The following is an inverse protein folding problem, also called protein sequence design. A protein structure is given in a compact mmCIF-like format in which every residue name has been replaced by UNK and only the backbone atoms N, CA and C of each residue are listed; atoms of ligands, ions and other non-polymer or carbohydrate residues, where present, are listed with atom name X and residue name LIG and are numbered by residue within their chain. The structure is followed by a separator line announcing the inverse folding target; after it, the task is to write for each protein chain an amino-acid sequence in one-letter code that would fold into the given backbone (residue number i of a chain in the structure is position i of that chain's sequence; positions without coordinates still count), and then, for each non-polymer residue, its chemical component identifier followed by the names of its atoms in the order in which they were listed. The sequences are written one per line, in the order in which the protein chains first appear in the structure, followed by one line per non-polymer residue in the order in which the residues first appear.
data_IF_240207557632
#
_entry.id   IF_240207557632
#
_cell.length_a   1.000
_cell.length_b   1.000
_cell.length_c   1.000
_cell.angle_alpha   90.00
_cell.angle_beta   90.00
_cell.angle_gamma   90.00
#
_symmetry.space_group_name_H-M   'P 1'
#
loop_
_entity.id
_entity.type
_entity.pdbx_description
1 polymer ?
#
# COMPACT_ATOMS: atom_id res chain seq x y z
N UNK A 1 -17.24 5.84 13.29
CA UNK A 1 -15.72 5.14 13.34
C UNK A 1 -14.71 6.04 14.37
N UNK A 2 -14.45 5.45 15.25
CA UNK A 2 -13.44 5.65 16.36
C UNK A 2 -12.14 5.67 15.41
N UNK A 3 -11.96 6.97 15.10
CA UNK A 3 -10.13 7.18 14.50
C UNK A 3 -9.58 7.30 15.88
N UNK A 4 -8.05 6.46 15.43
CA UNK A 4 -7.14 6.30 16.27
C UNK A 4 -6.03 6.99 15.40
N UNK A 5 -5.71 7.65 16.19
CA UNK A 5 -4.24 8.62 16.05
C UNK A 5 -2.68 8.02 15.76
N UNK A 6 -1.73 7.91 14.65
CA UNK A 6 -0.64 7.96 15.16
C UNK A 6 0.18 9.42 15.82
N UNK A 7 0.32 8.86 17.17
CA UNK A 7 1.09 9.82 17.73
C UNK A 7 1.89 10.88 17.55
N UNK A 8 3.67 9.97 16.63
CA UNK A 8 4.75 10.29 16.31
C UNK A 8 3.84 11.51 14.79
N UNK A 9 2.97 11.30 14.64
CA UNK A 9 2.51 12.33 13.06
C UNK A 9 1.13 13.25 13.52
N UNK A 10 0.65 12.92 14.40
CA UNK A 10 -0.75 13.63 15.02
C UNK A 10 -1.86 13.38 13.68
N UNK A 11 -1.79 12.25 13.44
CA UNK A 11 -2.55 11.99 11.86
C UNK A 11 -3.94 11.16 12.38
N UNK A 12 -4.30 11.51 12.05
CA UNK A 12 -5.77 10.66 12.55
C UNK A 12 -6.08 9.40 11.09
N UNK A 13 -5.89 8.35 12.22
CA UNK A 13 -6.45 6.91 10.88
C UNK A 13 -7.61 6.38 10.99
N UNK A 14 -8.04 5.93 9.46
CA UNK A 14 -8.84 5.07 9.43
C UNK A 14 -8.97 3.54 10.67
N UNK A 15 -10.18 3.04 11.59
CA UNK A 15 -10.18 2.67 12.10
C UNK A 15 -9.19 0.93 11.99
N UNK A 16 -9.36 0.69 10.54
CA UNK A 16 -8.77 -0.57 10.28
C UNK A 16 -6.92 -0.37 9.50
N UNK A 17 -6.50 0.99 9.65
CA UNK A 17 -4.84 1.03 9.99
C UNK A 17 -4.40 0.75 11.71
N UNK A 18 -3.30 -0.35 11.47
CA UNK A 18 -3.06 -0.48 12.70
C UNK A 18 -1.87 0.13 13.26
N UNK A 19 -2.39 1.34 13.85
CA UNK A 19 -1.82 2.23 14.35
C UNK A 19 -0.57 1.43 15.87
N UNK A 20 -1.03 0.56 16.80
CA UNK A 20 -0.22 -0.10 17.63
C UNK A 20 0.95 -0.52 17.31
N UNK A 21 1.24 -1.51 16.19
CA UNK A 21 2.60 -2.31 15.26
C UNK A 21 3.19 -0.96 15.01
N UNK A 22 2.19 0.13 14.21
CA UNK A 22 3.08 1.01 13.36
C UNK A 22 3.81 1.62 14.07
N UNK A 23 3.31 1.98 15.82
CA UNK A 23 3.92 2.60 16.51
C UNK A 23 5.14 2.24 17.37
N UNK A 24 5.29 0.80 17.47
CA UNK A 24 5.86 -0.28 18.16
C UNK A 24 7.22 0.29 17.08
N UNK A 25 7.53 -0.17 15.99
CA UNK A 25 8.38 0.05 14.80
C UNK A 25 8.70 1.12 15.37
N UNK A 26 7.92 2.01 15.34
CA UNK A 26 8.51 3.73 14.98
C UNK A 26 9.20 3.83 16.40
N UNK A 27 9.21 3.37 16.95
CA UNK A 27 9.69 3.82 18.36
C UNK A 27 10.86 3.15 18.32
N UNK A 28 11.16 1.68 18.11
CA UNK A 28 12.27 0.96 17.98
C UNK A 28 13.68 1.38 16.74
N UNK A 29 13.64 1.76 15.77
CA UNK A 29 13.95 2.47 15.05
C UNK A 29 14.23 4.00 15.37
N UNK A 30 13.57 4.68 16.10
CA UNK A 30 13.73 5.99 16.39
C UNK A 30 15.07 6.40 17.34
N UNK A 31 15.21 4.86 18.16
CA UNK A 31 16.78 4.77 18.99
C UNK A 31 17.31 4.50 18.80
N UNK A 32 17.64 4.38 17.13
CA UNK A 32 19.02 4.48 16.14
C UNK A 32 19.35 5.63 15.26
N UNK A 33 18.77 7.18 15.67
CA UNK A 33 19.04 7.98 14.75
C UNK A 33 20.42 8.37 14.94
N UNK A 34 20.82 8.12 16.45
CA UNK A 34 22.66 8.76 16.51
C UNK A 34 23.34 7.94 16.45
N UNK A 35 22.91 6.26 15.71
CA UNK A 35 23.93 5.46 15.47
C UNK A 35 23.92 5.86 13.63
N UNK A 36 23.00 5.73 12.76
CA UNK A 36 23.34 6.13 11.75
C UNK A 36 22.09 7.21 11.47
N UNK A 37 22.47 8.31 10.96
CA UNK A 37 21.36 9.63 10.67
C UNK A 37 21.17 9.54 9.70
N UNK A 38 21.76 8.74 8.25
CA UNK A 38 21.29 8.77 7.07
C UNK A 38 20.51 7.49 7.04
N UNK A 39 20.55 6.24 7.66
CA UNK A 39 19.89 5.38 7.49
C UNK A 39 17.99 5.62 8.27
N UNK A 40 18.41 6.35 9.01
CA UNK A 40 17.55 6.41 10.36
C UNK A 40 16.37 7.58 9.63
N UNK A 41 16.56 8.64 8.40
CA UNK A 41 16.23 9.20 7.88
C UNK A 41 15.41 9.03 6.56
N UNK A 42 15.88 7.59 5.75
CA UNK A 42 15.43 6.93 5.13
C UNK A 42 14.32 6.22 5.70
N UNK A 43 14.60 5.41 6.75
CA UNK A 43 13.50 4.58 7.23
C UNK A 43 12.17 5.85 7.74
N UNK A 44 12.29 6.84 8.99
CA UNK A 44 11.60 7.54 9.23
C UNK A 44 10.75 8.45 7.51
N UNK A 45 11.38 9.05 6.64
CA UNK A 45 10.49 8.55 5.11
C UNK A 45 9.72 7.86 4.88
N UNK A 46 10.64 6.40 5.27
CA UNK A 46 9.63 5.33 4.37
C UNK A 46 8.16 4.77 5.36
N UNK A 47 8.71 5.08 6.59
CA UNK A 47 7.57 4.67 7.77
C UNK A 47 6.44 5.41 7.83
N UNK A 48 6.79 7.36 7.83
CA UNK A 48 5.84 8.26 7.42
C UNK A 48 4.61 8.23 6.14
N UNK A 49 5.62 7.80 4.82
CA UNK A 49 4.71 7.45 3.98
C UNK A 49 4.31 6.21 4.12
N UNK A 50 3.93 4.82 4.66
CA UNK A 50 2.99 3.98 4.87
C UNK A 50 1.48 4.61 5.39
N UNK A 51 2.01 5.72 6.66
CA UNK A 51 0.57 5.87 7.07
C UNK A 51 -0.24 7.08 5.98
N UNK A 52 1.01 8.27 5.26
CA UNK A 52 0.45 9.03 4.37
C UNK A 52 -0.30 8.24 3.15
N UNK A 53 -0.17 7.32 2.55
CA UNK A 53 -0.50 6.78 1.00
C UNK A 53 -1.94 6.12 1.81
N UNK A 54 -1.15 5.12 2.91
CA UNK A 54 -2.93 4.27 3.50
C UNK A 54 -4.04 5.00 3.53
N UNK A 55 -3.87 6.53 3.94
CA UNK A 55 -5.05 7.79 4.23
C UNK A 55 -5.46 8.16 3.51
N UNK A 56 -4.04 8.82 2.22
CA UNK A 56 -4.75 8.98 0.80
C UNK A 56 -5.75 7.48 0.07
N UNK A 57 -5.32 6.78 0.10
CA UNK A 57 -5.47 5.51 -0.49
C UNK A 57 -7.69 5.46 0.04
N UNK A 58 -7.59 5.41 1.09
CA UNK A 58 -8.98 5.02 2.34
C UNK A 58 -9.62 7.23 2.05
N UNK A 59 -9.36 7.97 1.53
CA UNK A 59 -9.73 9.02 0.93
C UNK A 59 -10.33 8.89 -0.37
N UNK A 60 -9.39 8.36 -1.39
CA UNK A 60 -9.95 7.79 -2.89
C UNK A 60 -11.07 6.78 -2.68
N UNK A 61 -11.05 5.97 -2.22
CA UNK A 61 -11.97 5.17 -1.93
C UNK A 61 -13.26 5.54 -1.41
N UNK A 62 -13.28 6.20 -0.61
CA UNK A 62 -14.53 7.13 0.10
C UNK A 62 -15.02 8.22 -1.11
N UNK A 63 -14.41 9.07 -1.53
CA UNK A 63 -14.76 9.82 -2.79
C UNK A 63 -15.09 9.07 -4.33
N UNK A 64 -14.40 8.56 -4.43
CA UNK A 64 -15.09 7.18 -5.41
C UNK A 64 -16.29 6.63 -5.12
N UNK A 65 -16.55 5.77 -3.95
CA UNK A 65 -17.53 5.49 -3.79
C UNK A 65 -18.52 6.39 -3.35
N UNK A 66 -18.37 7.65 -3.32
CA UNK A 66 -19.51 8.84 -3.13
C UNK A 66 -20.22 8.98 -4.39
N UNK A 67 -19.27 9.19 -5.63
CA UNK A 67 -18.97 9.85 -7.13
C UNK A 67 -19.75 8.55 -7.86
N UNK A 68 -19.62 7.11 -7.19
CA UNK A 68 -20.67 6.11 -8.07
C UNK A 68 -21.83 6.11 -7.55
N UNK A 69 -21.68 6.51 -6.23
CA UNK A 69 -23.69 6.15 -5.52
C UNK A 69 -24.42 7.31 -5.93
N UNK A 70 -23.73 8.53 -6.64
CA UNK A 70 -24.66 10.12 -6.98
C UNK A 70 -24.71 9.35 -8.64
N UNK A 71 -24.29 8.67 -9.25
CA UNK A 71 -24.68 8.22 -10.84
C UNK A 71 -25.08 7.67 -11.32
N UNK A 72 -26.43 7.71 -12.22
CA UNK A 72 -27.44 7.53 -13.05
C UNK A 72 -27.08 6.60 -13.50
N UNK A 73 -27.61 6.14 -14.88
CA UNK A 73 -27.39 5.42 -15.81
C UNK A 73 -26.58 5.01 -16.81
N UNK A 74 -26.21 6.63 -17.06
CA UNK A 74 -24.87 7.18 -17.69
C UNK A 74 -23.95 8.52 -17.10
N UNK A 75 -23.28 8.45 -16.72
CA UNK A 75 -22.61 9.63 -16.01
C UNK A 75 -22.10 10.56 -16.89
N UNK A 76 -22.42 11.60 -16.87
CA UNK A 76 -21.64 12.67 -17.44
C UNK A 76 -20.12 12.69 -17.61
N UNK A 77 -19.51 13.12 -18.53
CA UNK A 77 -18.11 12.97 -18.34
C UNK A 77 -17.33 14.05 -17.32
N UNK A 78 -18.53 14.57 -16.46
CA UNK A 78 -16.98 15.16 -15.18
C UNK A 78 -17.32 14.36 -14.25
N UNK A 79 -18.46 13.75 -14.01
CA UNK A 79 -18.74 12.41 -13.40
C UNK A 79 -17.32 11.56 -13.64
N UNK A 80 -17.41 11.14 -14.96
CA UNK A 80 -16.30 9.72 -15.16
C UNK A 80 -15.03 10.28 -15.02
N UNK A 81 -14.92 12.09 -15.32
CA UNK A 81 -13.70 12.40 -14.61
C UNK A 81 -13.04 12.38 -13.28
N UNK A 82 -14.25 12.51 -12.18
CA UNK A 82 -13.80 12.27 -10.82
C UNK A 82 -13.68 11.05 -10.94
N UNK A 83 -14.40 9.92 -10.99
CA UNK A 83 -14.23 8.14 -10.82
C UNK A 83 -13.10 7.99 -11.42
N UNK A 84 -11.99 8.42 -12.95
CA UNK A 84 -11.37 7.85 -13.06
C UNK A 84 -9.97 8.79 -12.66
N UNK A 85 -10.15 9.64 -12.00
CA UNK A 85 -9.26 10.94 -10.57
C UNK A 85 -9.23 9.79 -9.26
N UNK A 86 -10.25 9.55 -8.98
CA UNK A 86 -10.23 8.63 -7.54
C UNK A 86 -9.57 7.44 -7.97
N UNK A 87 -9.92 6.88 -8.97
CA UNK A 87 -9.43 5.32 -9.55
C UNK A 87 -7.62 5.44 -9.52
N UNK A 88 -7.50 6.46 -10.09
CA UNK A 88 -5.79 7.07 -10.42
C UNK A 88 -5.58 6.77 -9.09
N UNK A 89 -5.97 7.98 -8.22
CA UNK A 89 -5.74 7.95 -6.93
C UNK A 89 -5.31 6.80 -5.81
N UNK A 90 -6.39 5.99 -6.16
CA UNK A 90 -6.40 4.48 -5.33
C UNK A 90 -5.68 3.92 -5.35
N UNK A 91 -5.25 3.39 -6.49
CA UNK A 91 -4.42 2.53 -7.25
C UNK A 91 -2.84 2.63 -6.71
N UNK A 92 -2.56 4.10 -7.41
CA UNK A 92 -1.54 4.55 -7.35
C UNK A 92 -1.01 4.25 -5.13
N UNK A 93 -1.75 4.98 -4.63
CA UNK A 93 -1.48 5.45 -3.25
C UNK A 93 -1.49 4.11 -2.61
N UNK A 94 -2.69 3.24 -2.78
CA UNK A 94 -2.44 1.51 -2.23
C UNK A 94 -1.35 1.06 -2.42
N UNK A 95 -0.76 0.68 -3.53
CA UNK A 95 0.68 0.12 -4.13
C UNK A 95 1.46 1.15 -3.14
N UNK A 96 1.19 2.56 -3.25
CA UNK A 96 2.61 3.23 -2.60
C UNK A 96 2.91 2.54 -1.07
N UNK A 97 1.45 2.81 -0.45
CA UNK A 97 1.59 2.27 0.88
C UNK A 97 2.47 0.64 1.05
N UNK A 98 2.64 0.00 0.66
CA UNK A 98 3.09 -1.24 0.35
C UNK A 98 4.45 -1.09 -0.09
N UNK A 99 4.67 -0.78 -1.14
CA UNK A 99 5.91 0.05 -1.70
C UNK A 99 7.23 0.46 -0.89
N UNK A 100 6.42 1.96 -0.25
CA UNK A 100 7.26 2.48 1.50
C UNK A 100 7.22 1.49 2.27
N UNK A 101 6.23 0.75 2.58
CA UNK A 101 6.32 -0.22 3.92
C UNK A 101 7.54 -1.26 3.44
N UNK A 102 7.83 -1.92 2.08
CA UNK A 102 9.01 -2.76 1.80
C UNK A 102 10.27 -1.90 1.76
N UNK A 103 10.28 -0.54 1.73
CA UNK A 103 11.46 -0.32 1.45
C UNK A 103 11.96 0.51 2.71
N UNK A 104 11.34 0.79 3.92
CA UNK A 104 11.58 0.72 4.95
C UNK A 104 12.09 -0.53 5.97
N UNK A 105 11.53 -1.22 5.76
CA UNK A 105 11.34 -2.98 6.59
C UNK A 105 12.71 -3.32 5.53
N UNK A 106 13.33 -2.92 4.85
CA UNK A 106 14.86 -3.47 4.35
C UNK A 106 15.93 -2.41 4.49
N UNK A 107 15.35 -1.05 4.97
CA UNK A 107 16.23 -0.15 5.51
C UNK A 107 16.22 -0.60 7.03
N UNK A 108 15.53 -0.93 7.88
CA UNK A 108 15.55 -1.60 9.13
C UNK A 108 16.20 -2.96 9.05
N UNK A 109 16.39 -3.65 8.02
CA UNK A 109 17.27 -4.77 7.77
C UNK A 109 18.15 -4.51 7.74
N UNK A 110 18.97 -3.65 7.56
CA UNK A 110 19.83 -2.98 6.98
C UNK A 110 20.79 -2.44 8.13
N UNK A 111 20.11 -2.55 9.31
CA UNK A 111 20.38 -1.71 10.64
C UNK A 111 21.27 -3.07 11.05
N UNK A 112 20.72 -3.93 10.76
CA UNK A 112 21.12 -5.32 11.46
C UNK A 112 21.60 -6.23 10.79
N UNK A 113 21.80 -6.23 9.30
CA UNK A 113 22.75 -7.24 8.53
C UNK A 113 22.81 -6.49 6.96
N UNK A 114 23.97 -5.07 7.33
CA UNK A 114 23.90 -4.60 6.19
C UNK A 114 24.86 -5.21 5.24
N UNK A 115 25.51 -6.06 5.25
CA UNK A 115 26.31 -6.79 4.15
C UNK A 115 25.09 -7.27 3.04
N UNK A 116 24.21 -8.08 4.11
CA UNK A 116 23.19 -8.60 3.12
C UNK A 116 22.05 -7.61 2.75
N UNK A 117 21.84 -6.38 3.01
CA UNK A 117 20.87 -5.47 2.95
C UNK A 117 21.74 -4.03 2.87
N UNK A 118 22.23 -3.97 1.62
CA UNK A 118 23.08 -3.03 1.15
C UNK A 118 22.18 -1.66 1.26
N UNK A 119 22.58 -0.41 1.97
CA UNK A 119 21.68 0.73 1.95
C UNK A 119 22.82 1.72 2.22
N UNK A 120 23.65 2.04 1.72
CA UNK A 120 24.63 3.50 1.53
C UNK A 120 24.69 4.48 0.47
N UNK A 121 24.00 4.16 -0.47
CA UNK A 121 24.16 4.89 -2.01
C UNK A 121 22.95 5.13 -2.44
N UNK A 122 22.81 6.25 -3.15
CA UNK A 122 21.53 6.31 -3.95
C UNK A 122 21.48 5.54 -4.90
N UNK A 123 22.24 4.09 -5.21
CA UNK A 123 21.89 3.20 -6.44
C UNK A 123 21.18 2.29 -5.50
N UNK A 124 21.95 2.14 -4.08
CA UNK A 124 21.02 1.02 -3.55
C UNK A 124 19.79 1.42 -3.72
N UNK A 125 19.26 2.99 -2.95
CA UNK A 125 18.12 2.85 -2.94
C UNK A 125 16.80 2.63 -3.52
N UNK A 126 17.75 3.26 -5.04
CA UNK A 126 17.15 2.63 -6.28
C UNK A 126 16.44 1.91 -6.61
N UNK A 127 17.61 0.62 -5.99
CA UNK A 127 17.22 -1.15 -6.36
C UNK A 127 16.10 -1.45 -6.11
N UNK A 128 15.85 -0.96 -4.75
CA UNK A 128 15.13 -1.81 -3.92
C UNK A 128 13.47 -1.70 -3.70
N UNK A 129 13.38 -3.29 -4.53
CA UNK A 129 11.57 -3.37 -4.62
C UNK A 129 11.08 -4.35 -3.51
N UNK A 130 9.87 -4.86 -3.91
CA UNK A 130 9.52 -5.92 -3.04
C UNK A 130 9.56 -7.21 -3.02
N UNK A 131 9.92 -7.46 -4.74
CA UNK A 131 10.22 -9.06 -4.72
C UNK A 131 12.31 -9.04 -4.32
N UNK A 132 12.69 -8.52 -4.36
CA UNK A 132 14.22 -8.68 -3.83
C UNK A 132 14.08 -8.49 -2.38
N UNK A 133 13.24 -7.24 -1.61
CA UNK A 133 13.25 -7.79 -0.33
C UNK A 133 12.50 -9.17 0.14
N UNK A 134 11.89 -9.22 -0.45
CA UNK A 134 10.92 -10.18 0.29
C UNK A 134 12.08 -11.32 -0.06
N UNK A 135 13.15 -11.53 -0.83
CA UNK A 135 13.77 -12.93 -1.38
C UNK A 135 14.49 -12.79 0.06
N UNK A 136 15.63 -11.59 -0.03
CA UNK A 136 16.45 -11.04 1.15
C UNK A 136 16.23 -11.27 2.17
N UNK A 137 14.90 -10.94 3.12
CA UNK A 137 14.64 -11.71 3.93
C UNK A 137 14.16 -12.98 4.14
N UNK A 138 13.59 -13.94 3.52
CA UNK A 138 13.67 -15.01 3.38
C UNK A 138 15.13 -16.00 3.11
N UNK A 139 16.05 -15.42 2.83
CA UNK A 139 17.42 -16.10 2.66
C UNK A 139 18.46 -15.45 4.16
N UNK A 140 17.54 -14.00 4.79
CA UNK A 140 18.53 -13.56 5.98
C UNK A 140 18.29 -13.70 7.58
N UNK A 141 16.61 -14.23 7.09
CA UNK A 141 15.90 -14.25 8.22
C UNK A 141 14.69 -15.75 7.77
N UNK A 142 15.26 -16.53 7.47
CA UNK A 142 13.93 -17.28 7.18
C UNK A 142 13.21 -17.77 8.01
N UNK A 143 13.66 -17.76 9.59
CA UNK A 143 12.51 -18.08 10.75
C UNK A 143 11.49 -17.20 11.45
N UNK A 144 11.82 -15.77 10.70
CA UNK A 144 11.00 -14.79 11.40
C UNK A 144 9.87 -14.57 10.25
N UNK A 145 8.44 -14.79 10.99
CA UNK A 145 7.54 -14.75 10.21
C UNK A 145 6.93 -13.50 9.37
N UNK A 146 7.97 -12.59 9.34
CA UNK A 146 7.96 -11.45 8.26
C UNK A 146 8.66 -11.80 7.17
N UNK A 147 9.23 -12.74 6.78
CA UNK A 147 10.01 -13.22 5.63
C UNK A 147 8.57 -13.80 4.68
N UNK A 148 7.84 -14.52 5.26
CA UNK A 148 6.66 -15.45 4.57
C UNK A 148 5.74 -14.54 4.17
N UNK A 149 5.43 -13.49 5.40
CA UNK A 149 4.23 -12.54 5.13
C UNK A 149 4.93 -11.41 3.67
N UNK A 150 6.12 -11.29 3.74
CA UNK A 150 6.66 -10.60 2.64
C UNK A 150 6.15 -11.14 1.16
N UNK A 151 6.48 -12.29 1.25
CA UNK A 151 6.85 -13.32 0.18
C UNK A 151 5.02 -13.76 -0.52
N UNK A 152 4.68 -13.61 0.86
CA UNK A 152 3.11 -14.02 0.42
C UNK A 152 2.20 -12.81 0.11
N UNK A 153 2.27 -11.63 0.30
CA UNK A 153 1.77 -10.44 -0.03
C UNK A 153 1.77 -10.49 -1.63
N UNK A 154 3.33 -10.31 -1.79
CA UNK A 154 3.16 -10.30 -3.61
C UNK A 154 3.05 -11.23 -4.25
N UNK A 155 2.57 -12.22 -3.90
CA UNK A 155 2.25 -13.51 -4.99
C UNK A 155 0.70 -13.29 -4.75
N UNK A 156 0.22 -12.94 -3.63
CA UNK A 156 -1.41 -12.93 -4.06
C UNK A 156 -1.90 -12.62 -5.21
N UNK A 157 -3.20 -12.90 -6.20
CA UNK A 157 -3.56 -11.97 -6.67
C UNK A 157 -4.33 -10.72 -6.99
N UNK A 158 -4.74 -10.45 -5.56
CA UNK A 158 -4.80 -9.17 -5.72
C UNK A 158 -3.90 -8.13 -5.53
N UNK A 159 -2.34 -8.28 -5.26
CA UNK A 159 -1.46 -7.60 -5.22
C UNK A 159 -1.09 -7.41 -7.05
N UNK A 160 -1.28 -8.87 -7.95
CA UNK A 160 -0.60 -8.97 -8.87
C UNK A 160 -1.86 -7.89 -9.98
N UNK A 161 -2.95 -8.12 -9.39
CA UNK A 161 -4.21 -7.05 -10.06
C UNK A 161 -3.65 -5.72 -10.11
N UNK A 162 -3.56 -5.37 -9.00
CA UNK A 162 -2.80 -3.82 -8.48
C UNK A 162 -1.39 -3.11 -8.98
N UNK A 163 -0.74 -3.66 -9.64
CA UNK A 163 0.39 -3.58 -9.75
C UNK A 163 0.03 -3.24 -11.65
N UNK A 164 -0.74 -4.24 -12.22
CA UNK A 164 -1.29 -4.18 -13.32
C UNK A 164 -2.09 -3.23 -13.61
N UNK A 165 -2.74 -2.73 -12.96
CA UNK A 165 -3.64 -1.80 -12.79
C UNK A 165 -3.29 -0.48 -12.87
N UNK A 166 -2.11 -0.28 -12.13
CA UNK A 166 -1.65 1.17 -11.76
C UNK A 166 -0.75 1.01 -12.87
N UNK A 167 0.00 0.25 -13.38
CA UNK A 167 0.87 0.31 -14.72
C UNK A 167 0.07 0.53 -15.71
N UNK A 168 -1.02 0.33 -16.25
CA UNK A 168 -2.41 0.74 -17.17
C UNK A 168 -2.82 2.13 -16.88
N UNK A 169 -2.99 2.46 -15.79
CA UNK A 169 -3.29 4.31 -14.85
C UNK A 169 -1.96 5.10 -15.38
N UNK A 170 -0.96 4.83 -15.28
CA UNK A 170 0.04 5.42 -15.52
C UNK A 170 0.07 6.13 -16.70
N UNK A 171 0.64 4.93 -17.97
CA UNK A 171 0.60 5.23 -19.43
C UNK A 171 -0.26 5.44 -20.21
N UNK A 172 -1.89 4.74 -19.66
CA UNK A 172 -2.83 5.93 -20.71
C UNK A 172 -3.81 5.55 -19.61
N UNK A 173 -4.51 6.85 -19.94
CA UNK A 173 -6.25 6.95 -19.33
C UNK A 173 -7.03 6.02 -19.91
N UNK A 174 -7.36 4.69 -18.88
CA UNK A 174 -8.25 3.47 -19.27
C UNK A 174 -9.23 3.62 -20.41
N UNK A 175 -9.06 2.59 -21.35
CA UNK A 175 -9.69 2.46 -22.61
C UNK A 175 -11.10 2.05 -22.11
N UNK A 176 -11.65 2.81 -22.49
CA UNK A 176 -13.42 2.38 -23.06
C UNK A 176 -14.12 1.52 -22.17
N UNK A 177 -14.62 2.43 -20.69
CA UNK A 177 -15.99 1.72 -20.03
C UNK A 177 -17.19 1.17 -21.22
N UNK A 178 -16.97 -0.05 -20.81
CA UNK A 178 -18.24 -0.91 -22.02
C UNK A 178 -19.39 -0.98 -20.55
N UNK A 179 -20.16 -0.03 -21.33
CA UNK A 179 -21.59 0.14 -20.85
C UNK A 179 -22.77 -1.06 -21.35
N UNK A 180 -22.89 -2.19 -20.96
CA UNK A 180 -23.93 -2.93 -21.36
C UNK A 180 -25.23 -2.71 -20.73
N UNK A 181 -26.33 -2.17 -22.09
CA UNK A 181 -27.70 -2.17 -21.97
C UNK A 181 -28.31 -2.80 -22.03
N UNK A 182 -27.96 -4.53 -22.23
CA UNK A 182 -29.21 -5.39 -22.21
C UNK A 182 -27.84 -6.59 -22.39
N UNK A 183 -28.69 -7.90 -22.20
CA UNK A 183 -28.16 -9.40 -22.02
C UNK A 183 -27.97 -9.51 -20.70
N UNK A 184 -27.12 -10.48 -20.53
CA UNK A 184 -26.88 -10.73 -19.36
C UNK A 184 -26.01 -10.54 -18.26
N UNK A 185 -25.36 -9.07 -18.69
CA UNK A 185 -24.76 -8.06 -18.34
C UNK A 185 -25.28 -6.95 -18.26
N UNK A 186 -26.81 -7.14 -17.98
CA UNK A 186 -27.78 -5.80 -18.09
C UNK A 186 -27.60 -4.54 -17.19
N UNK A 187 -27.53 -3.46 -17.34
CA UNK A 187 -26.63 -2.56 -16.50
C UNK A 187 -25.71 -2.59 -15.66
N UNK A 188 -24.60 -2.79 -16.27
CA UNK A 188 -23.22 -3.39 -15.64
C UNK A 188 -22.37 -1.93 -16.72
N UNK A 189 -21.86 -1.37 -15.70
CA UNK A 189 -20.48 -1.31 -16.12
C UNK A 189 -19.24 -1.55 -16.00
N UNK A 190 -18.66 -2.11 -17.36
CA UNK A 190 -17.27 -2.53 -16.82
C UNK A 190 -16.26 -1.89 -17.10
N UNK A 191 -15.16 -1.86 -16.76
CA UNK A 191 -13.82 -1.32 -16.62
C UNK A 191 -12.51 -2.66 -16.81
N UNK A 192 -11.72 -2.52 -16.99
CA UNK A 192 -10.02 -2.93 -17.12
C UNK A 192 -10.14 -4.22 -16.71
N UNK A 193 -10.02 -5.43 -17.59
CA UNK A 193 -9.65 -7.26 -17.03
C UNK A 193 -11.45 -7.26 -17.03
N UNK A 194 -12.38 -6.59 -17.00
CA UNK A 194 -13.56 -7.39 -16.73
C UNK A 194 -14.01 -6.93 -15.25
N UNK A 195 -13.69 -5.56 -14.86
CA UNK A 195 -13.85 -5.56 -13.12
C UNK A 195 -15.33 -4.76 -13.31
N UNK A 196 -16.26 -4.57 -12.42
CA UNK A 196 -17.11 -3.85 -12.18
C UNK A 196 -16.77 -2.95 -11.89
N UNK A 197 -17.38 -1.47 -11.97
CA UNK A 197 -17.57 -0.17 -11.53
C UNK A 197 -18.77 -0.36 -10.92
N UNK A 198 -18.59 0.08 -9.15
CA UNK A 198 -19.62 -0.13 -8.54
C UNK A 198 -18.49 -0.06 -7.29
N UNK A 199 -19.51 0.06 -6.32
CA UNK A 199 -19.13 0.29 -5.04
C UNK A 199 -18.35 -0.47 -4.51
N UNK A 200 -18.23 -1.91 -4.81
CA UNK A 200 -16.88 -2.40 -4.43
C UNK A 200 -15.91 -2.87 -5.15
N UNK A 201 -15.42 -1.70 -6.70
CA UNK A 201 -14.40 -1.65 -7.32
C UNK A 201 -13.29 -1.25 -5.84
N UNK A 202 -13.33 -0.24 -5.24
CA UNK A 202 -12.70 0.17 -4.43
C UNK A 202 -12.08 -0.52 -2.70
N UNK A 203 -13.62 -0.75 -2.73
CA UNK A 203 -13.83 -0.91 -1.13
C UNK A 203 -13.43 -2.08 -0.69
N UNK A 204 -13.80 -3.50 -1.89
CA UNK A 204 -13.06 -4.57 -1.53
C UNK A 204 -11.25 -4.94 -1.76
N UNK A 205 -10.71 -3.96 -2.46
CA UNK A 205 -9.64 -4.00 -2.51
C UNK A 205 -8.62 -2.95 -1.46
N UNK A 206 -9.57 -2.09 -1.02
CA UNK A 206 -9.11 -1.23 0.15
C UNK A 206 -9.39 -2.33 1.18
N UNK A 207 -9.70 -3.01 1.54
CA UNK A 207 -10.42 -4.06 2.68
C UNK A 207 -8.75 -5.02 2.57
N UNK A 208 -8.26 -5.99 1.60
CA UNK A 208 -7.53 -6.38 0.90
C UNK A 208 -6.18 -6.05 1.37
N UNK A 209 -5.74 -4.17 0.83
CA UNK A 209 -4.70 -3.61 1.29
C UNK A 209 -4.64 -3.53 3.11
N UNK A 210 -5.85 -3.34 3.63
CA UNK A 210 -5.72 -3.07 5.20
C UNK A 210 -5.31 -4.11 5.96
N UNK A 211 -6.14 -5.54 5.62
CA UNK A 211 -5.39 -6.96 6.31
C UNK A 211 -4.34 -7.19 5.95
N UNK A 212 -3.59 -6.92 5.27
CA UNK A 212 -2.09 -7.47 4.35
C UNK A 212 -1.15 -6.27 5.21
N UNK A 213 -1.88 -5.07 5.28
CA UNK A 213 -0.39 -4.32 5.91
C UNK A 213 -0.53 -4.30 7.38
N UNK A 214 -1.82 -4.62 8.01
CA UNK A 214 -1.74 -5.47 9.90
C UNK A 214 -1.05 -6.53 9.77
N UNK A 215 -1.21 -7.23 8.42
CA UNK A 215 -0.20 -8.89 9.48
C UNK A 215 1.46 -8.35 8.62
N UNK A 216 1.80 -7.64 7.92
CA UNK A 216 2.87 -7.01 7.64
C UNK A 216 3.81 -6.16 8.89
N UNK A 217 2.94 -5.29 9.51
CA UNK A 217 3.18 -4.18 10.40
C UNK A 217 2.86 -5.19 11.64
N UNK A 218 2.29 -6.07 11.80
CA UNK A 218 1.98 -6.83 13.57
C UNK A 218 3.68 -8.14 13.15
N UNK A 219 3.57 -8.65 11.96
CA UNK A 219 4.75 -9.17 12.07
C UNK A 219 6.59 -8.23 11.81
N UNK A 220 6.26 -7.02 11.17
CA UNK A 220 7.37 -6.26 11.41
C UNK A 220 7.80 -5.29 12.56
N UNK A 221 6.72 -5.47 13.39
CA UNK A 221 6.66 -5.19 15.06
C UNK A 221 7.52 -5.91 16.27
N UNK A 222 7.32 -7.40 15.73
CA UNK A 222 7.72 -8.72 16.54
C UNK A 222 8.98 -8.66 16.14
N UNK A 223 9.62 -8.15 14.76
CA UNK A 223 10.98 -8.57 13.90
C UNK A 223 11.56 -7.36 14.81
N UNK A 224 11.61 -5.90 14.93
CA UNK A 224 11.74 -4.58 15.53
C UNK A 224 11.92 -5.05 16.74
N UNK A 225 11.35 -5.41 17.82
CA UNK A 225 11.82 -5.98 19.04
C UNK A 225 12.43 -7.06 19.01
N UNK A 226 12.90 -7.72 18.23
CA UNK A 226 13.58 -8.58 18.91
C UNK A 226 15.28 -7.96 18.11
N UNK A 227 15.26 -7.43 16.95
CA UNK A 227 16.55 -7.02 16.34
C UNK A 227 17.02 -5.48 16.43
N UNK A 228 16.19 -4.90 16.90
CA UNK A 228 16.25 -3.04 16.62
C UNK A 228 16.16 -2.69 18.32
#
# INVERSE_FOLDING_TARGET
MSKQIISSLSLPMPDDFPVAPYEIIHSCYSQRKDSNLMLWKQCAGAWNAVAYRFLSCTEHDLHYTKSVRQGIAAPSHANVYLQERELFGFFITGLAALEAFYYGIFAIASMVKAKNFPFATAADFKKINYSDTANKFQSSFKREDIANILLQVINTPEFIEWNEIRNILVHRILPNRHYYIGGDKHNQTLWEKGIVIDINTTSTRRKWLAKNLNDLLTSAASFTEKYI
#
